data_IF_581486319755
#
_entry.id   IF_581486319755
#
_cell.length_a   1.000
_cell.length_b   1.000
_cell.length_c   1.000
_cell.angle_alpha   90.00
_cell.angle_beta   90.00
_cell.angle_gamma   90.00
#
_symmetry.space_group_name_H-M   'P 1'
#
loop_
_entity.id
_entity.type
_entity.pdbx_description
1 polymer ?
#
# COMPACT_ATOMS: atom_id res chain seq x y z
N UNK A 1 -6.72 13.48 -24.09
CA UNK A 1 -7.60 12.53 -24.02
C UNK A 1 -7.78 11.24 -24.19
N UNK A 2 -6.37 10.76 -24.38
CA UNK A 2 -6.17 9.59 -24.70
C UNK A 2 -6.01 8.49 -23.50
N UNK A 3 -4.93 9.57 -22.44
CA UNK A 3 -4.26 8.85 -21.40
C UNK A 3 -5.52 8.14 -20.13
N UNK A 4 -6.72 8.83 -19.98
CA UNK A 4 -7.73 8.70 -19.59
C UNK A 4 -7.93 6.85 -19.81
N UNK A 5 -8.07 6.49 -20.96
CA UNK A 5 -8.62 5.51 -21.62
C UNK A 5 -7.82 4.25 -20.85
N UNK A 6 -6.58 4.14 -20.87
CA UNK A 6 -5.92 3.16 -19.61
C UNK A 6 -6.06 3.00 -18.58
N UNK A 7 -6.90 4.06 -17.75
CA UNK A 7 -7.13 4.23 -16.37
C UNK A 7 -8.56 4.17 -16.00
N UNK A 8 -9.47 3.50 -14.68
CA UNK A 8 -10.22 3.77 -14.09
C UNK A 8 -10.70 5.02 -13.83
N UNK A 9 -11.98 4.98 -13.51
CA UNK A 9 -12.89 6.35 -13.74
C UNK A 9 -12.44 7.02 -11.93
N UNK A 10 -12.57 6.15 -11.01
CA UNK A 10 -11.97 6.44 -9.85
C UNK A 10 -10.40 7.26 -9.60
N UNK A 11 -9.29 6.83 -10.73
CA UNK A 11 -8.03 7.37 -10.64
C UNK A 11 -8.02 8.71 -11.05
N UNK A 12 -9.21 8.79 -11.58
CA UNK A 12 -9.20 10.25 -12.91
C UNK A 12 -8.19 11.49 -11.56
N UNK A 13 -8.80 11.70 -10.02
CA UNK A 13 -8.63 12.85 -9.46
C UNK A 13 -7.04 12.72 -9.23
N UNK A 14 -6.33 11.32 -9.37
CA UNK A 14 -5.30 11.46 -8.83
C UNK A 14 -4.17 11.81 -10.26
N UNK A 15 -4.73 11.09 -11.32
CA UNK A 15 -4.34 11.94 -12.76
C UNK A 15 -3.69 13.02 -12.72
N UNK A 16 -5.27 13.74 -12.31
CA UNK A 16 -5.47 15.24 -12.80
C UNK A 16 -4.23 15.49 -11.63
N UNK A 17 -4.10 15.36 -10.79
CA UNK A 17 -2.98 15.67 -9.32
C UNK A 17 -1.43 15.58 -10.12
N UNK A 18 -1.20 14.21 -10.28
CA UNK A 18 -0.15 14.24 -11.61
C UNK A 18 0.57 15.39 -12.39
N UNK A 19 -0.87 15.09 -13.06
CA UNK A 19 -0.41 16.25 -14.55
C UNK A 19 -0.25 17.54 -13.92
N UNK A 20 -0.82 18.16 -12.90
CA UNK A 20 -0.86 19.37 -12.25
C UNK A 20 0.84 19.11 -11.68
N UNK A 21 1.18 18.46 -10.83
CA UNK A 21 2.63 18.14 -10.48
C UNK A 21 3.97 18.40 -11.65
N UNK A 22 3.49 18.06 -12.58
CA UNK A 22 4.21 17.69 -14.32
C UNK A 22 4.15 18.97 -14.79
N UNK A 23 3.04 19.69 -14.64
CA UNK A 23 2.53 21.44 -14.91
C UNK A 23 3.74 22.54 -14.21
N UNK A 24 3.78 22.05 -12.87
CA UNK A 24 4.23 22.68 -11.95
C UNK A 24 5.87 22.72 -12.24
N UNK A 25 6.15 21.28 -12.18
CA UNK A 25 7.85 21.31 -12.14
C UNK A 25 8.24 21.78 -13.57
N UNK A 26 7.23 21.91 -14.87
CA UNK A 26 7.56 22.12 -15.82
C UNK A 26 7.74 23.63 -16.39
N UNK A 27 6.86 24.35 -15.57
CA UNK A 27 7.06 25.91 -15.51
C UNK A 27 8.10 26.52 -14.53
N UNK A 28 7.60 25.60 -13.42
CA UNK A 28 8.59 26.82 -11.77
C UNK A 28 9.82 26.18 -11.92
N UNK A 29 9.76 25.01 -12.87
CA UNK A 29 11.40 24.47 -12.42
C UNK A 29 11.77 23.96 -11.20
N UNK A 30 11.27 23.67 -10.50
CA UNK A 30 10.63 23.51 -8.59
C UNK A 30 10.41 21.68 -8.44
N UNK A 31 11.63 21.29 -7.90
CA UNK A 31 10.90 19.49 -7.79
C UNK A 31 10.02 19.60 -7.07
N UNK A 32 9.04 18.38 -7.20
CA UNK A 32 7.61 18.22 -6.36
C UNK A 32 7.53 16.93 -5.22
N UNK A 33 7.94 16.64 -3.86
CA UNK A 33 7.98 15.55 -3.20
C UNK A 33 6.20 15.50 -3.09
N UNK A 34 6.42 14.32 -2.64
CA UNK A 34 4.74 13.51 -2.99
C UNK A 34 4.81 13.42 -1.22
N UNK A 35 3.43 13.23 -0.64
CA UNK A 35 3.52 12.22 0.00
C UNK A 35 3.75 10.61 -0.44
N UNK A 36 3.32 9.46 1.02
CA UNK A 36 3.42 8.19 0.12
C UNK A 36 2.79 7.92 -0.49
N UNK A 37 2.93 7.24 -1.77
CA UNK A 37 1.84 6.56 -2.53
C UNK A 37 1.82 5.32 -2.44
N UNK A 38 0.51 4.95 -2.64
CA UNK A 38 0.75 3.15 -2.76
C UNK A 38 1.44 2.81 -3.80
N UNK A 39 1.48 1.14 -4.39
CA UNK A 39 2.02 0.94 -5.14
C UNK A 39 1.03 1.35 -6.77
N UNK A 40 0.10 1.31 -6.31
CA UNK A 40 -1.08 1.57 -7.58
C UNK A 40 -0.46 3.15 -8.06
N UNK A 41 -1.44 3.99 -7.30
CA UNK A 41 -0.60 5.61 -7.48
C UNK A 41 0.57 5.65 -7.85
N UNK A 42 1.75 4.60 -7.45
CA UNK A 42 3.03 4.95 -8.21
C UNK A 42 3.35 4.44 -9.45
N UNK A 43 2.42 3.46 -9.69
CA UNK A 43 2.44 2.86 -10.98
C UNK A 43 1.69 4.09 -12.45
N UNK A 44 0.49 4.63 -11.97
CA UNK A 44 -0.08 5.97 -12.31
C UNK A 44 1.17 6.74 -12.28
N UNK A 45 2.04 7.09 -11.92
CA UNK A 45 2.17 8.11 -11.69
C UNK A 45 3.53 7.80 -12.40
N UNK A 46 4.30 6.86 -12.46
CA UNK A 46 5.61 6.57 -13.39
C UNK A 46 5.10 5.99 -14.94
N UNK A 47 3.57 6.38 -15.64
CA UNK A 47 2.92 5.78 -16.58
C UNK A 47 2.35 6.94 -17.40
N UNK A 48 1.84 8.10 -16.75
CA UNK A 48 2.02 9.56 -17.24
C UNK A 48 3.20 9.75 -17.44
N UNK A 49 4.28 10.43 -16.17
CA UNK A 49 5.35 11.00 -16.80
C UNK A 49 6.40 10.07 -17.87
N UNK A 50 6.01 9.08 -18.01
CA UNK A 50 6.89 8.39 -19.01
C UNK A 50 8.54 8.49 -18.64
N UNK A 51 8.69 8.43 -19.91
CA UNK A 51 10.29 8.45 -19.94
C UNK A 51 10.31 9.64 -21.11
N UNK A 52 9.66 11.05 -20.25
CA UNK A 52 10.43 12.28 -20.81
C UNK A 52 11.36 12.39 -20.30
N UNK A 53 12.20 12.92 -21.18
CA UNK A 53 13.50 13.47 -21.29
C UNK A 53 13.99 14.82 -20.26
N UNK A 54 13.16 15.51 -20.42
CA UNK A 54 12.83 16.95 -19.51
C UNK A 54 12.60 16.44 -17.83
N UNK A 55 12.03 15.36 -17.17
CA UNK A 55 11.86 15.18 -16.05
C UNK A 55 12.60 14.23 -15.40
N UNK A 56 13.27 14.27 -14.16
CA UNK A 56 13.53 13.36 -13.10
C UNK A 56 12.48 12.45 -12.58
N UNK A 57 12.19 11.28 -12.18
CA UNK A 57 11.69 10.71 -11.28
C UNK A 57 12.08 9.34 -10.60
N UNK A 58 12.29 9.87 -9.28
CA UNK A 58 13.04 9.08 -8.15
C UNK A 58 11.87 8.83 -7.42
N UNK A 59 12.24 7.66 -6.46
CA UNK A 59 11.18 7.01 -5.44
C UNK A 59 12.04 6.77 -4.27
N UNK A 60 11.65 6.67 -2.95
CA UNK A 60 12.16 6.17 -1.79
C UNK A 60 11.48 5.65 -0.96
N UNK A 61 11.66 4.72 -0.07
CA UNK A 61 10.17 4.48 0.52
C UNK A 61 11.36 3.50 2.39
N UNK A 62 12.70 3.79 2.15
CA UNK A 62 13.24 3.60 3.40
C UNK A 62 14.17 1.77 2.27
N UNK A 63 12.97 1.22 2.09
CA UNK A 63 14.27 -0.26 1.23
C UNK A 63 13.73 -0.04 -0.34
N UNK A 64 14.41 -0.86 -1.25
CA UNK A 64 14.40 -0.76 -2.27
C UNK A 64 12.67 -2.02 -2.11
N UNK A 65 12.54 -2.88 -1.50
CA UNK A 65 11.06 -3.73 -1.58
C UNK A 65 10.43 -2.76 -1.17
N UNK A 66 10.12 -1.79 -0.42
CA UNK A 66 9.15 -0.79 0.16
C UNK A 66 8.01 -0.61 -0.76
N UNK A 67 6.78 -0.73 -0.09
CA UNK A 67 5.51 -0.53 -0.98
C UNK A 67 5.05 0.48 -0.90
N UNK A 68 5.01 1.10 0.20
CA UNK A 68 4.62 2.61 0.13
C UNK A 68 6.10 3.43 -0.04
N UNK A 69 5.96 4.35 -1.11
CA UNK A 69 7.15 5.11 -1.56
C UNK A 69 6.87 6.89 -1.72
N UNK A 70 7.30 7.52 -0.89
CA UNK A 70 7.61 9.10 -2.06
C UNK A 70 8.31 9.04 -2.93
N UNK A 71 7.80 10.16 -4.08
CA UNK A 71 8.47 10.17 -5.24
C UNK A 71 8.65 11.46 -5.14
N UNK A 72 9.65 11.83 -5.34
CA UNK A 72 10.18 12.96 -6.16
C UNK A 72 9.95 12.89 -7.73
N UNK A 73 9.75 14.11 -8.45
CA UNK A 73 9.78 14.56 -9.73
C UNK A 73 10.06 16.11 -9.94
N UNK A 74 11.49 15.95 -11.02
CA UNK A 74 12.19 16.99 -10.81
C UNK A 74 12.37 17.47 -12.35
N UNK A 75 13.24 18.27 -12.98
CA UNK A 75 13.73 18.60 -13.81
C UNK A 75 15.08 17.53 -13.80
N UNK A 76 15.24 17.13 -15.46
CA UNK A 76 16.43 16.09 -15.63
C UNK A 76 17.89 16.39 -15.00
N UNK A 77 17.80 17.75 -14.97
CA UNK A 77 19.44 18.23 -14.08
C UNK A 77 19.31 17.99 -12.87
N UNK A 78 18.96 17.63 -12.14
CA UNK A 78 18.75 17.48 -10.34
C UNK A 78 19.29 16.61 -10.09
N UNK A 79 20.39 16.92 -8.62
CA UNK A 79 20.84 15.00 -8.21
C UNK A 79 19.98 14.81 -6.97
N UNK A 80 18.47 13.88 -6.75
CA UNK A 80 18.32 13.58 -6.01
C UNK A 80 18.77 12.91 -4.78
N UNK A 81 19.36 13.04 -3.41
CA UNK A 81 19.55 11.56 -2.79
C UNK A 81 18.27 11.45 -1.33
N UNK A 82 19.05 10.65 -0.65
CA UNK A 82 18.08 9.78 0.06
C UNK A 82 17.49 10.32 0.89
N UNK A 83 17.88 11.76 1.41
CA UNK A 83 17.19 12.91 2.22
C UNK A 83 16.66 13.60 1.84
N UNK A 84 16.72 13.99 0.70
CA UNK A 84 15.65 14.61 -0.23
C UNK A 84 14.01 13.88 0.24
N UNK A 85 14.23 12.63 0.17
CA UNK A 85 12.63 12.68 0.33
C UNK A 85 11.74 12.78 2.10
N UNK A 86 12.85 13.29 2.54
CA UNK A 86 12.12 13.57 3.88
C UNK A 86 11.27 12.33 4.70
N UNK A 87 11.70 11.09 4.81
CA UNK A 87 11.44 9.83 5.14
C UNK A 87 12.10 9.83 6.29
N UNK A 88 11.39 9.26 7.67
CA UNK A 88 12.49 9.45 8.80
C UNK A 88 12.05 7.83 9.67
N UNK A 89 12.67 7.09 9.91
CA UNK A 89 12.68 5.40 10.49
C UNK A 89 12.20 6.26 11.80
N UNK A 90 11.02 5.66 12.57
CA UNK A 90 10.48 5.44 14.25
C UNK A 90 10.87 4.34 14.82
N UNK A 91 11.16 4.15 14.99
CA UNK A 91 11.73 2.66 16.31
C UNK A 91 10.68 3.05 17.71
N UNK A 92 9.57 1.93 17.77
CA UNK A 92 9.81 1.53 19.28
C UNK A 92 9.81 0.23 20.10
N UNK A 93 9.89 -0.38 21.07
CA UNK A 93 9.61 -1.53 22.02
C UNK A 93 8.68 -1.21 23.02
N UNK A 94 8.39 -2.71 22.43
CA UNK A 94 7.31 -2.81 23.41
C UNK A 94 7.22 -4.32 24.49
N UNK A 95 6.48 -4.14 25.53
CA UNK A 95 6.66 -5.06 26.54
C UNK A 95 6.30 -6.81 25.70
N UNK A 96 6.16 -7.62 24.53
CA UNK A 96 6.49 -8.63 23.98
C UNK A 96 6.04 -9.64 25.83
N UNK A 97 6.53 -10.03 25.90
CA UNK A 97 6.38 -10.84 27.50
C UNK A 97 4.56 -11.03 27.55
N UNK A 98 3.98 -9.59 27.55
CA UNK A 98 2.64 -9.45 28.28
C UNK A 98 1.56 -8.98 27.53
N UNK A 99 2.15 -8.23 25.96
CA UNK A 99 0.87 -8.02 24.63
C UNK A 99 1.53 -8.14 23.34
N UNK A 100 0.81 -8.88 22.72
CA UNK A 100 1.35 -9.29 21.10
C UNK A 100 0.64 -8.20 20.34
N UNK A 101 1.47 -7.14 19.51
CA UNK A 101 1.24 -6.70 18.27
C UNK A 101 1.17 -6.88 17.35
N UNK A 102 0.40 -6.91 16.31
CA UNK A 102 0.48 -7.63 14.98
C UNK A 102 -0.10 -6.08 14.05
N UNK A 103 0.77 -5.80 13.33
CA UNK A 103 0.49 -4.55 12.21
C UNK A 103 -0.66 -3.84 11.83
N UNK A 104 -1.73 -4.56 12.38
CA UNK A 104 -3.54 -4.05 11.71
C UNK A 104 -3.40 -3.02 13.25
N UNK A 105 -2.99 -3.53 14.47
CA UNK A 105 -2.56 -2.84 15.61
C UNK A 105 -2.01 -1.53 15.74
N UNK A 106 -1.11 -1.19 15.35
CA UNK A 106 0.01 -0.40 15.13
C UNK A 106 -0.62 0.70 14.28
N UNK A 107 -1.00 0.37 12.95
CA UNK A 107 -2.23 1.12 12.09
C UNK A 107 -3.56 1.68 12.53
N UNK A 108 -3.69 0.72 13.03
CA UNK A 108 -4.94 1.33 13.95
C UNK A 108 -4.61 2.51 14.83
N UNK A 109 -3.71 2.34 15.68
CA UNK A 109 -3.02 3.37 16.45
C UNK A 109 -2.76 4.49 16.00
N UNK A 110 -2.04 4.27 14.77
CA UNK A 110 -1.65 5.61 13.90
C UNK A 110 -2.30 6.12 13.62
N UNK A 111 -3.51 5.46 13.35
CA UNK A 111 -4.69 5.96 12.02
C UNK A 111 -5.82 7.06 13.26
N UNK A 112 -5.87 6.44 14.77
CA UNK A 112 -6.53 7.56 15.87
C UNK A 112 -5.61 8.78 15.84
N UNK A 113 -4.50 9.12 15.71
CA UNK A 113 -4.08 10.32 15.91
C UNK A 113 -4.84 11.36 15.01
N UNK A 114 -5.80 10.84 14.15
CA UNK A 114 -6.10 11.73 13.43
C UNK A 114 -4.93 12.39 11.84
N UNK A 115 -4.18 11.40 11.84
CA UNK A 115 -3.20 11.76 10.67
C UNK A 115 -3.35 10.70 9.46
N UNK A 116 -3.76 11.63 7.84
CA UNK A 116 -3.94 10.83 7.20
C UNK A 116 -3.00 9.59 6.40
N UNK A 117 -3.30 8.23 6.01
CA UNK A 117 -2.35 7.20 5.83
C UNK A 117 -1.23 7.56 4.90
N UNK A 118 -1.60 8.90 3.68
CA UNK A 118 -0.33 9.17 2.90
C UNK A 118 0.64 9.59 3.84
N UNK A 119 0.75 10.05 5.24
CA UNK A 119 1.89 10.46 5.49
C UNK A 119 2.73 9.10 6.35
N UNK A 120 2.41 8.28 6.46
CA UNK A 120 2.57 6.82 7.30
C UNK A 120 2.88 5.96 5.72
N UNK A 121 4.44 5.63 5.31
CA UNK A 121 5.75 4.51 4.95
C UNK A 121 5.18 3.11 5.48
N UNK A 122 5.37 2.33 4.93
CA UNK A 122 5.92 0.90 5.50
C UNK A 122 6.04 0.78 7.00
N UNK A 123 5.45 -0.49 7.95
CA UNK A 123 5.22 -0.47 9.21
C UNK A 123 5.88 -1.83 9.36
N UNK A 124 6.86 -2.15 9.99
CA UNK A 124 7.41 -3.32 10.48
C UNK A 124 7.10 -4.26 11.91
N UNK A 125 6.47 -4.99 12.16
CA UNK A 125 5.48 -5.36 13.76
C UNK A 125 6.53 -6.46 13.69
N UNK A 126 7.92 -7.31 14.90
CA UNK A 126 8.21 -8.21 15.24
C UNK A 126 7.87 -8.25 16.44
N UNK A 127 8.49 -9.42 17.18
CA UNK A 127 8.24 -9.63 18.58
C UNK A 127 8.39 -8.70 19.39
N UNK A 128 9.32 -7.84 19.47
CA UNK A 128 9.86 -6.68 20.43
C UNK A 128 9.64 -5.24 19.84
N UNK A 129 9.64 -5.18 18.33
CA UNK A 129 10.15 -3.95 17.93
C UNK A 129 9.23 -3.52 17.36
N UNK A 130 8.69 -2.46 17.23
CA UNK A 130 8.14 -1.85 16.02
C UNK A 130 8.65 -0.23 15.70
N UNK A 131 8.99 -0.50 13.90
CA UNK A 131 9.42 0.37 13.25
C UNK A 131 8.30 0.77 12.11
N UNK A 132 8.32 2.13 12.04
CA UNK A 132 7.26 2.57 11.12
C UNK A 132 7.47 3.81 10.55
N UNK A 133 7.98 4.20 9.19
CA UNK A 133 8.31 4.92 8.39
C UNK A 133 7.03 5.94 7.95
N UNK A 134 7.71 7.48 8.55
CA UNK A 134 6.80 8.39 8.51
C UNK A 134 7.51 9.75 7.49
N UNK A 135 6.29 10.14 7.29
CA UNK A 135 7.15 11.98 6.57
C UNK A 135 7.48 12.81 7.64
N UNK A 136 9.38 12.92 7.43
CA UNK A 136 9.52 14.03 8.55
C UNK A 136 8.55 15.14 8.90
N UNK A 137 8.19 15.91 8.46
CA UNK A 137 6.94 16.91 8.76
C UNK A 137 5.98 16.38 10.01
N UNK A 138 5.79 15.09 10.30
CA UNK A 138 4.98 14.86 11.04
C UNK A 138 5.74 13.73 12.94
N UNK A 139 7.09 14.04 12.76
CA UNK A 139 7.86 12.90 13.43
C UNK A 139 7.32 13.65 14.79
N UNK A 140 8.22 14.54 15.25
CA UNK A 140 7.29 15.37 16.51
C UNK A 140 6.06 15.19 16.83
N UNK A 141 5.37 15.17 16.13
CA UNK A 141 3.55 14.74 16.11
C UNK A 141 3.04 13.07 16.45
N UNK A 142 4.01 12.61 15.67
CA UNK A 142 3.86 11.12 16.00
C UNK A 142 4.51 10.28 17.63
N UNK A 143 6.14 10.85 17.47
CA UNK A 143 6.39 10.75 18.81
C UNK A 143 6.04 11.25 20.24
N UNK A 144 4.99 12.50 20.26
CA UNK A 144 4.69 13.09 21.09
C UNK A 144 2.76 12.11 21.65
N UNK A 145 2.43 11.62 20.37
CA UNK A 145 1.04 11.57 20.71
C UNK A 145 0.72 10.11 20.63
N UNK A 146 1.71 9.29 20.07
CA UNK A 146 2.10 7.66 19.37
C UNK A 146 2.25 7.30 20.55
N UNK A 147 1.88 7.35 22.09
CA UNK A 147 2.43 6.62 23.40
C UNK A 147 1.79 5.33 23.51
N UNK A 148 0.99 4.65 22.66
CA UNK A 148 0.04 3.64 23.76
C UNK A 148 -0.37 2.52 22.47
N UNK A 149 -0.07 1.89 22.10
CA UNK A 149 -1.10 0.53 21.29
C UNK A 149 -1.72 -0.50 21.91
N UNK A 150 -2.96 -0.37 21.63
CA UNK A 150 -3.70 -1.79 22.61
C UNK A 150 -3.35 -0.84 24.44
N UNK A 151 -2.37 -2.10 25.27
CA UNK A 151 -2.38 -1.66 26.57
C UNK A 151 -0.72 -1.54 26.88
N UNK A 152 -0.04 -1.46 25.61
CA UNK A 152 1.06 -1.56 25.48
C UNK A 152 1.94 0.12 25.13
N UNK A 153 2.73 0.69 26.23
CA UNK A 153 2.82 2.21 26.91
C UNK A 153 4.22 1.67 25.80
N UNK A 154 4.35 2.68 24.46
CA UNK A 154 5.46 2.65 23.38
C UNK A 154 5.80 4.62 23.72
N UNK A 155 7.22 4.49 23.19
CA UNK A 155 7.94 5.61 23.40
C UNK A 155 8.92 5.38 21.89
N UNK A 156 8.55 6.35 20.95
CA UNK A 156 9.11 6.13 19.24
C UNK A 156 10.32 6.89 19.37
N UNK A 157 11.44 6.34 19.01
CA UNK A 157 12.44 7.35 18.53
C UNK A 157 13.05 7.28 17.24
N UNK A 158 13.34 8.18 16.77
CA UNK A 158 14.16 7.95 15.11
C UNK A 158 15.90 7.46 15.32
N UNK A 159 16.02 6.53 14.50
CA UNK A 159 16.97 5.85 14.13
C UNK A 159 17.34 6.08 12.66
N UNK A 160 18.83 6.08 12.43
CA UNK A 160 19.09 5.70 10.82
C UNK A 160 18.66 4.72 10.33
N UNK A 161 18.61 4.82 8.83
CA UNK A 161 17.63 4.00 8.19
C UNK A 161 18.57 2.68 8.05
N UNK A 162 20.15 2.49 8.45
CA UNK A 162 20.49 1.18 8.41
C UNK A 162 20.12 0.22 9.31
N UNK A 163 19.51 0.99 10.48
CA UNK A 163 18.56 0.19 10.83
C UNK A 163 17.24 -0.52 10.89
N UNK A 164 16.97 -0.12 9.73
CA UNK A 164 15.56 -0.29 8.89
C UNK A 164 15.96 -1.95 9.32
N UNK A 165 14.72 -2.74 9.37
CA UNK A 165 14.45 -4.21 9.57
C UNK A 165 13.97 -4.57 8.25
N UNK A 166 14.26 -5.78 7.69
CA UNK A 166 13.63 -5.88 6.73
C UNK A 166 12.18 -6.72 6.99
N UNK A 167 11.54 -6.57 6.18
CA UNK A 167 9.97 -6.90 6.10
C UNK A 167 9.99 -9.01 5.84
N UNK A 168 9.38 -9.57 6.61
CA UNK A 168 9.43 -11.24 6.73
C UNK A 168 8.00 -11.21 6.24
N UNK A 169 7.59 -10.97 4.52
CA UNK A 169 6.11 -10.99 4.62
C UNK A 169 6.23 -12.83 4.27
N UNK A 170 5.64 -13.78 4.77
CA UNK A 170 5.34 -14.83 4.36
C UNK A 170 4.12 -14.95 3.79
N UNK A 171 4.21 -15.25 2.22
CA UNK A 171 2.98 -15.41 1.38
C UNK A 171 2.76 -16.93 1.18
N UNK A 172 1.88 -17.70 1.48
CA UNK A 172 1.24 -18.57 1.50
C UNK A 172 0.48 -19.23 0.03
N UNK A 173 1.13 -19.68 -0.89
CA UNK A 173 0.40 -20.04 -2.08
C UNK A 173 -0.12 -21.28 -2.32
N UNK A 174 -1.67 -21.28 -2.43
CA UNK A 174 -2.51 -22.48 -2.75
C UNK A 174 -3.13 -22.37 -4.04
N UNK A 175 -3.92 -23.51 -4.69
CA UNK A 175 -4.12 -23.72 -5.98
C UNK A 175 -6.07 -23.64 -6.00
N UNK A 176 -6.67 -23.58 -6.47
CA UNK A 176 -8.31 -23.15 -6.75
C UNK A 176 -8.75 -23.48 -8.14
N UNK A 177 -10.21 -23.52 -7.45
CA UNK A 177 -11.36 -23.52 -8.66
C UNK A 177 -12.64 -22.64 -8.43
N UNK A 178 -12.50 -21.69 -9.51
CA UNK A 178 -13.66 -20.90 -9.42
C UNK A 178 -15.00 -20.66 -10.59
N UNK A 179 -15.81 -20.61 -9.98
CA UNK A 179 -16.99 -20.99 -11.42
C UNK A 179 -16.83 -19.31 -11.76
N UNK A 180 -16.62 -18.20 -11.54
CA UNK A 180 -15.71 -17.36 -12.37
C UNK A 180 -14.93 -16.39 -11.12
N UNK A 181 -14.42 -15.34 -12.14
CA UNK A 181 -13.46 -14.68 -11.31
C UNK A 181 -14.13 -12.69 -10.83
N UNK A 182 -15.20 -13.44 -10.25
CA UNK A 182 -15.90 -11.90 -9.44
C UNK A 182 -15.30 -12.18 -7.92
N UNK A 183 -15.34 -10.71 -7.80
CA UNK A 183 -14.67 -10.57 -6.38
C UNK A 183 -15.47 -11.60 -5.39
N UNK A 184 -16.90 -11.19 -5.46
CA UNK A 184 -17.46 -12.30 -4.15
C UNK A 184 -17.17 -13.70 -3.96
N UNK A 185 -16.83 -14.46 -5.49
CA UNK A 185 -16.82 -15.73 -5.53
C UNK A 185 -15.02 -16.10 -5.15
N UNK A 186 -14.24 -14.81 -5.20
CA UNK A 186 -12.65 -14.92 -5.23
C UNK A 186 -12.91 -14.98 -3.49
N UNK A 187 -13.27 -14.40 -2.64
CA UNK A 187 -13.39 -13.99 -1.77
C UNK A 187 -13.95 -15.18 -0.81
N UNK A 188 -14.91 -15.88 -1.15
CA UNK A 188 -15.23 -17.03 -0.55
C UNK A 188 -14.29 -18.09 -0.71
N UNK A 189 -13.29 -18.13 -1.90
CA UNK A 189 -12.19 -19.02 -2.08
C UNK A 189 -11.10 -18.80 -1.22
N UNK A 190 -11.00 -18.27 -1.16
CA UNK A 190 -9.74 -17.28 -0.58
C UNK A 190 -9.65 -17.43 1.10
N UNK A 191 -10.54 -17.13 1.56
CA UNK A 191 -10.81 -16.37 2.73
C UNK A 191 -11.88 -17.33 3.34
N UNK A 192 -12.26 -18.39 2.78
CA UNK A 192 -13.21 -19.56 3.03
C UNK A 192 -14.59 -18.51 3.77
N UNK A 193 -15.24 -17.01 3.38
CA UNK A 193 -16.26 -16.77 4.07
C UNK A 193 -17.51 -17.55 2.75
N UNK A 194 -18.32 -17.68 3.79
CA UNK A 194 -19.89 -17.29 2.75
C UNK A 194 -20.30 -16.36 1.93
N UNK A 195 -20.91 -16.86 0.71
CA UNK A 195 -21.18 -15.88 -0.37
C UNK A 195 -21.79 -14.42 0.45
N UNK A 196 -22.98 -14.88 0.62
CA UNK A 196 -23.30 -13.07 1.74
C UNK A 196 -22.40 -12.63 2.51
N UNK A 197 -21.76 -13.02 3.31
CA UNK A 197 -20.18 -12.24 3.93
C UNK A 197 -19.70 -11.68 3.06
N UNK A 198 -19.11 -12.37 1.93
CA UNK A 198 -18.29 -11.63 0.84
C UNK A 198 -18.85 -10.56 0.05
N UNK A 199 -20.29 -10.77 -0.11
CA UNK A 199 -21.05 -9.80 -0.87
C UNK A 199 -20.95 -8.70 0.15
N UNK A 200 -21.07 -8.58 1.49
CA UNK A 200 -21.66 -7.78 2.60
C UNK A 200 -20.34 -6.64 2.52
N UNK A 201 -19.04 -7.78 2.62
CA UNK A 201 -17.76 -7.12 3.14
C UNK A 201 -17.36 -6.23 1.54
N UNK A 202 -17.36 -6.32 0.61
CA UNK A 202 -17.90 -5.87 -0.72
C UNK A 202 -18.56 -4.43 -0.32
N UNK A 203 -19.54 -4.63 -0.18
CA UNK A 203 -20.80 -3.54 -0.50
C UNK A 203 -20.51 -2.51 0.98
N UNK A 204 -19.92 -2.46 1.82
CA UNK A 204 -19.58 -2.03 3.02
C UNK A 204 -17.96 -1.20 3.22
N UNK A 205 -17.40 -1.25 1.74
CA UNK A 205 -16.23 -1.09 1.54
C UNK A 205 -14.87 -1.70 2.17
N UNK A 206 -15.44 -2.52 2.51
CA UNK A 206 -14.35 -3.40 3.65
C UNK A 206 -12.99 -3.93 2.76
N UNK A 207 -13.39 -4.25 1.58
CA UNK A 207 -12.78 -4.99 0.48
C UNK A 207 -11.66 -3.73 -0.72
N UNK A 208 -10.75 -3.84 -0.62
CA UNK A 208 -9.56 -3.12 -1.77
C UNK A 208 -9.19 -4.21 -2.80
N UNK A 209 -9.37 -3.80 -4.14
CA UNK A 209 -8.55 -4.21 -4.58
C UNK A 209 -7.51 -3.29 -5.74
N UNK A 210 -6.30 -4.02 -5.96
CA UNK A 210 -4.85 -2.58 -6.20
C UNK A 210 -4.96 -1.59 -5.20
N UNK A 211 -5.51 -1.74 -4.03
CA UNK A 211 -5.07 -0.45 -2.80
C UNK A 211 -6.19 0.10 -3.37
N UNK A 212 -7.71 -0.27 -4.15
CA UNK A 212 -8.71 0.71 -4.37
C UNK A 212 -9.78 0.23 -3.58
N UNK A 213 -10.40 0.78 -2.60
CA UNK A 213 -11.49 0.33 -2.27
C UNK A 213 -12.69 -0.02 -3.52
N UNK A 214 -13.60 -1.38 -3.18
CA UNK A 214 -14.23 -1.52 -4.37
C UNK A 214 -15.69 -1.89 -3.94
N UNK A 215 -16.68 -1.93 -4.01
CA UNK A 215 -17.97 -1.43 -3.50
C UNK A 215 -19.18 -2.60 -4.22
N UNK A 216 -18.43 -3.23 -5.74
CA UNK A 216 -19.68 -4.09 -6.33
C UNK A 216 -18.89 -6.12 -5.91
N UNK A 217 -20.10 -6.30 -5.70
CA UNK A 217 -19.49 -7.71 -5.77
C UNK A 217 -19.02 -8.75 -7.04
N UNK A 218 -19.37 -8.12 -8.18
CA UNK A 218 -19.79 -8.28 -9.14
C UNK A 218 -18.07 -7.94 -9.88
N UNK A 219 -17.46 -7.41 -9.66
CA UNK A 219 -15.94 -6.88 -9.61
C UNK A 219 -14.97 -8.06 -10.38
N UNK A 220 -14.80 -8.44 -11.46
CA UNK A 220 -13.63 -9.01 -12.33
C UNK A 220 -12.27 -8.50 -11.88
N UNK A 221 -11.63 -9.89 -11.11
CA UNK A 221 -10.46 -9.87 -10.73
C UNK A 221 -9.86 -10.39 -12.18
N UNK A 222 -7.98 -9.74 -12.39
CA UNK A 222 -7.12 -10.26 -13.16
C UNK A 222 -6.17 -10.69 -12.81
N UNK A 223 -5.16 -11.33 -13.67
CA UNK A 223 -4.18 -12.23 -13.07
C UNK A 223 -3.21 -11.05 -12.45
N UNK A 224 -2.15 -10.96 -11.45
CA UNK A 224 -1.34 -9.86 -10.53
C UNK A 224 -2.23 -9.31 -9.66
N UNK A 225 -3.80 -9.32 -9.74
CA UNK A 225 -4.52 -8.27 -8.89
C UNK A 225 -4.50 -8.66 -7.25
N UNK A 226 -4.48 -7.60 -6.52
CA UNK A 226 -4.09 -7.96 -5.26
C UNK A 226 -4.82 -7.05 -4.21
N UNK A 227 -5.86 -8.18 -3.55
CA UNK A 227 -7.33 -8.09 -2.84
C UNK A 227 -6.77 -7.64 -1.19
N UNK A 228 -7.16 -7.05 -0.60
CA UNK A 228 -6.76 -6.45 1.14
C UNK A 228 -8.58 -6.76 1.41
N UNK A 229 -8.41 -7.65 2.37
CA UNK A 229 -9.84 -7.53 2.86
C UNK A 229 -9.77 -7.41 4.74
N UNK A 230 -10.57 -6.19 5.00
CA UNK A 230 -10.29 -5.63 6.31
C UNK A 230 -10.40 -6.47 7.35
N UNK A 231 -9.41 -6.88 8.50
CA UNK A 231 -9.77 -7.98 9.45
C UNK A 231 -9.40 -9.52 9.42
N UNK A 232 -9.03 -9.97 8.07
CA UNK A 232 -8.25 -10.85 7.13
C UNK A 232 -7.47 -11.36 6.42
N UNK A 233 -6.80 -9.90 6.00
CA UNK A 233 -5.22 -9.68 5.53
C UNK A 233 -5.41 -9.49 3.89
N UNK A 234 -4.18 -9.79 3.18
CA UNK A 234 -4.17 -9.49 1.94
C UNK A 234 -3.92 -10.83 1.40
N UNK A 235 -4.27 -10.80 -0.13
CA UNK A 235 -3.95 -12.14 -0.79
C UNK A 235 -4.04 -11.38 -2.25
N UNK A 236 -3.47 -12.68 -3.19
CA UNK A 236 -3.22 -12.10 -4.68
C UNK A 236 -3.36 -13.19 -5.79
N UNK A 237 -4.59 -12.55 -6.61
CA UNK A 237 -4.33 -13.86 -7.75
C UNK A 237 -3.05 -14.16 -8.49
N UNK A 238 -2.48 -14.77 -8.48
CA UNK A 238 -0.87 -15.18 -9.21
C UNK A 238 -1.49 -15.79 -10.32
N UNK A 239 -2.08 -16.52 -10.68
CA UNK A 239 -2.80 -17.04 -12.02
C UNK A 239 -3.80 -17.13 -12.49
N UNK A 240 -3.88 -17.53 -13.51
CA UNK A 240 -5.69 -18.20 -14.03
C UNK A 240 -5.06 -19.25 -15.13
N UNK A 241 -4.86 -20.37 -14.80
CA UNK A 241 -4.53 -21.27 -15.41
C UNK A 241 -5.64 -22.12 -16.57
N UNK A 242 -6.49 -20.99 -16.66
CA UNK A 242 -7.36 -21.59 -17.92
C UNK A 242 -8.65 -22.52 -17.17
N UNK A 243 -9.56 -23.14 -18.30
CA UNK A 243 -10.99 -23.82 -17.29
C UNK A 243 -10.56 -25.14 -17.68
N UNK A 244 -11.39 -26.06 -16.39
CA UNK A 244 -11.38 -27.45 -15.84
C UNK A 244 -12.59 -28.06 -17.13
N UNK A 245 -12.19 -29.18 -17.33
CA UNK A 245 -13.40 -29.99 -18.17
C UNK A 245 -15.20 -29.63 -17.58
N UNK A 246 -15.10 -28.47 -16.42
CA UNK A 246 -16.90 -28.73 -15.54
C UNK A 246 -16.99 -26.46 -16.30
N UNK A 247 -16.16 -26.26 -16.99
CA UNK A 247 -16.03 -24.92 -17.24
C UNK A 247 -15.94 -23.87 -15.76
N UNK A 248 -14.93 -24.55 -14.71
CA UNK A 248 -14.27 -23.46 -13.67
C UNK A 248 -13.29 -23.04 -14.07
N UNK A 249 -13.06 -21.97 -13.98
CA UNK A 249 -11.51 -21.52 -13.46
C UNK A 249 -10.65 -22.27 -12.94
N UNK A 250 -8.92 -22.27 -12.91
CA UNK A 250 -8.36 -22.55 -12.17
C UNK A 250 -7.54 -21.86 -11.91
N UNK A 251 -7.23 -21.70 -10.79
CA UNK A 251 -6.44 -19.66 -10.19
C UNK A 251 -5.40 -21.04 -8.91
N UNK A 252 -4.03 -19.93 -9.15
CA UNK A 252 -3.26 -19.82 -8.53
C UNK A 252 -3.28 -18.43 -7.50
N UNK A 253 -3.42 -18.31 -5.77
CA UNK A 253 -3.71 -17.61 -4.91
C UNK A 253 -2.38 -17.46 -3.89
N UNK A 254 -1.94 -16.56 -3.58
CA UNK A 254 -0.85 -16.15 -2.13
C UNK A 254 -1.86 -15.47 -1.17
N UNK A 255 -2.07 -16.21 -0.06
CA UNK A 255 -2.44 -15.29 0.88
C UNK A 255 -1.23 -14.73 1.99
N UNK A 256 -0.93 -13.56 2.48
CA UNK A 256 -0.28 -13.37 3.62
C UNK A 256 -0.60 -13.70 4.36
N UNK A 257 0.08 -14.37 5.34
CA UNK A 257 0.12 -14.71 6.83
C UNK A 257 0.45 -13.93 7.79
#
# INVERSE_FOLDING_TARGET
MEIYQHFRKEEQPFIDQVLSWQEDVERMYQRKLTDFLDPRQQKIFRTIIGNHDDFLLRDYGGSSTAERKRMILAPYYEQIEEDDFQVTLLEAKYPSKFVTLEHKDVLGAFMSLGIKRSKLGDLIVTEDTIQILVASEIVTYVQMNLTGIKKAGVQFEEKPHVHLLESTEEWSESTGTVASLRLDIMLKEIYNLSRQKASLYIEKGLVKVNFQTVDQPAFLLEEGDMISVRGKGRSQLNSIEGKTKKDKWRIVTSQLK
#
